data_IF_013732208661
#
_entry.id   IF_013732208661
#
_cell.length_a   1.000
_cell.length_b   1.000
_cell.length_c   1.000
_cell.angle_alpha   90.00
_cell.angle_beta   90.00
_cell.angle_gamma   90.00
#
_symmetry.space_group_name_H-M   'P 1'
#
loop_
_entity.id
_entity.type
_entity.pdbx_description
1 polymer ?
#
# COMPACT_ATOMS: atom_id res chain seq x y z
N UNK A 1 49.82 11.36 -3.79
CA UNK A 1 48.64 11.91 -3.64
C UNK A 1 47.83 11.81 -4.88
N UNK A 2 47.20 10.70 -5.09
CA UNK A 2 46.35 10.01 -5.72
C UNK A 2 44.86 10.41 -5.79
N UNK A 3 44.18 11.43 -6.47
CA UNK A 3 43.03 11.74 -6.35
C UNK A 3 41.94 11.22 -7.11
N UNK A 4 41.34 10.68 -5.96
CA UNK A 4 40.09 9.76 -6.90
C UNK A 4 38.96 10.61 -7.30
N UNK A 5 38.85 10.54 -8.21
CA UNK A 5 37.31 11.82 -8.94
C UNK A 5 36.32 10.92 -8.38
N UNK A 6 35.68 11.25 -7.73
CA UNK A 6 34.02 10.50 -7.37
C UNK A 6 33.61 11.28 -8.16
N UNK A 7 33.33 10.37 -9.34
CA UNK A 7 32.34 10.80 -10.56
C UNK A 7 30.52 10.49 -9.66
N UNK A 8 30.02 11.33 -9.32
CA UNK A 8 28.66 11.80 -8.94
C UNK A 8 27.64 11.10 -9.85
N UNK A 9 27.05 10.24 -10.28
CA UNK A 9 26.14 9.80 -11.35
C UNK A 9 24.82 10.49 -10.81
N UNK A 10 24.59 11.18 -11.24
CA UNK A 10 23.20 12.15 -11.05
C UNK A 10 22.38 11.31 -12.15
N UNK A 11 22.07 10.42 -11.60
CA UNK A 11 20.82 9.80 -11.59
C UNK A 11 19.73 11.04 -12.02
N UNK A 12 19.06 11.14 -13.35
CA UNK A 12 18.18 11.63 -13.83
C UNK A 12 16.70 10.94 -13.59
N UNK A 13 16.17 10.70 -12.27
CA UNK A 13 14.89 9.87 -12.15
C UNK A 13 14.07 10.67 -13.12
N UNK A 14 13.24 10.00 -14.09
CA UNK A 14 12.29 10.37 -14.95
C UNK A 14 11.63 11.22 -14.23
N UNK A 15 10.93 12.45 -14.75
CA UNK A 15 9.61 12.85 -14.45
C UNK A 15 8.22 11.75 -14.14
N UNK A 16 7.74 11.06 -12.71
CA UNK A 16 6.50 10.96 -12.81
C UNK A 16 5.73 10.77 -13.77
N UNK A 17 5.60 10.00 -14.73
CA UNK A 17 4.87 9.57 -15.70
C UNK A 17 4.11 8.70 -15.64
N UNK A 18 2.53 8.41 -15.97
CA UNK A 18 1.96 7.51 -15.83
C UNK A 18 2.23 7.06 -16.90
N UNK A 19 1.81 5.43 -17.26
CA UNK A 19 2.62 4.99 -18.38
C UNK A 19 1.20 5.26 -19.78
N UNK A 20 0.07 4.52 -19.17
CA UNK A 20 -1.32 5.16 -19.54
C UNK A 20 -1.83 6.44 -20.43
N UNK A 21 -1.86 7.20 -21.04
CA UNK A 21 -2.70 8.05 -21.30
C UNK A 21 -4.21 8.42 -20.82
N UNK A 22 -4.84 9.69 -19.97
CA UNK A 22 -5.51 9.91 -19.49
C UNK A 22 -6.29 9.77 -20.53
N UNK A 23 -7.72 9.80 -20.69
CA UNK A 23 -8.95 9.63 -21.22
C UNK A 23 -8.86 10.98 -21.73
N UNK A 24 -10.04 11.00 -22.77
CA UNK A 24 -10.22 12.72 -23.29
C UNK A 24 -11.85 12.41 -23.38
N UNK A 25 -12.19 13.39 -23.06
CA UNK A 25 -11.74 14.29 -21.64
C UNK A 25 -11.50 13.61 -20.53
N UNK A 26 -10.66 13.87 -19.56
CA UNK A 26 -10.53 13.48 -18.38
C UNK A 26 -11.66 13.04 -17.40
N UNK A 27 -11.65 12.44 -16.52
CA UNK A 27 -12.65 11.94 -15.47
C UNK A 27 -12.59 13.35 -14.60
N UNK A 28 -13.95 14.22 -14.40
CA UNK A 28 -13.96 15.00 -13.00
C UNK A 28 -15.06 14.31 -12.48
N UNK A 29 -14.90 14.78 -11.29
CA UNK A 29 -16.01 14.10 -10.43
C UNK A 29 -17.83 14.93 -11.08
N UNK A 30 -19.29 14.14 -10.59
CA UNK A 30 -20.05 14.67 -11.07
C UNK A 30 -20.31 15.29 -9.84
N UNK A 31 -21.78 16.63 -9.63
CA UNK A 31 -21.99 17.20 -8.93
C UNK A 31 -22.52 16.01 -8.03
N UNK A 32 -22.49 16.63 -6.44
CA UNK A 32 -22.90 15.57 -5.28
C UNK A 32 -23.96 15.19 -5.46
N UNK A 33 -25.25 15.78 -5.95
CA UNK A 33 -26.75 15.32 -5.88
C UNK A 33 -26.74 14.38 -6.82
N UNK A 34 -25.47 13.94 -7.98
CA UNK A 34 -25.66 12.35 -8.55
C UNK A 34 -25.37 11.22 -7.80
N UNK A 35 -24.78 11.33 -6.62
CA UNK A 35 -24.58 10.36 -5.51
C UNK A 35 -25.77 9.92 -4.81
N UNK A 36 -27.07 10.82 -4.47
CA UNK A 36 -28.81 10.57 -3.98
C UNK A 36 -29.75 9.71 -4.96
N UNK A 37 -29.21 10.19 -6.27
CA UNK A 37 -30.07 9.33 -7.57
C UNK A 37 -29.92 8.00 -6.80
N UNK A 38 -30.99 6.73 -7.75
CA UNK A 38 -30.38 5.51 -7.01
C UNK A 38 -29.68 4.91 -8.55
N UNK A 39 -28.95 3.94 -8.72
CA UNK A 39 -28.72 3.34 -10.03
C UNK A 39 -29.67 1.96 -10.25
N UNK A 40 -29.77 2.04 -11.50
CA UNK A 40 -30.47 0.90 -12.42
C UNK A 40 -29.00 -0.38 -12.20
N UNK A 41 -29.60 -1.38 -12.22
CA UNK A 41 -28.62 -3.02 -12.55
C UNK A 41 -28.14 -3.29 -13.81
N UNK A 42 -27.22 -1.85 -14.15
CA UNK A 42 -26.49 -1.89 -15.43
C UNK A 42 -25.09 -2.48 -14.77
N UNK A 43 -24.60 -3.01 -16.19
CA UNK A 43 -23.20 -3.45 -15.94
C UNK A 43 -22.30 -3.25 -17.03
N UNK A 44 -21.06 -1.74 -16.77
CA UNK A 44 -21.14 -1.85 -15.29
C UNK A 44 -22.24 -0.95 -14.62
N UNK A 45 -22.02 -1.18 -13.48
CA UNK A 45 -23.15 0.46 -12.47
C UNK A 45 -22.66 1.29 -12.80
N UNK A 46 -23.12 2.73 -12.92
CA UNK A 46 -22.77 3.96 -13.64
C UNK A 46 -22.56 4.47 -11.90
N UNK A 47 -22.76 4.07 -10.64
CA UNK A 47 -22.60 4.65 -9.83
C UNK A 47 -21.53 4.09 -8.88
N UNK A 48 -21.25 2.45 -9.24
CA UNK A 48 -19.91 1.91 -8.60
C UNK A 48 -18.75 2.60 -9.98
N UNK A 49 -19.14 3.15 -11.20
CA UNK A 49 -17.67 3.31 -11.84
C UNK A 49 -17.95 5.15 -10.90
N UNK A 50 -18.56 5.55 -10.90
CA UNK A 50 -18.56 7.42 -10.63
C UNK A 50 -17.62 6.99 -8.82
N UNK A 51 -18.10 6.40 -8.36
CA UNK A 51 -17.34 5.95 -6.77
C UNK A 51 -15.98 5.93 -7.23
N UNK A 52 -15.88 4.86 -7.76
CA UNK A 52 -14.56 4.54 -8.54
C UNK A 52 -13.59 5.78 -9.17
N UNK A 53 -14.20 6.29 -9.70
CA UNK A 53 -13.54 7.33 -9.96
C UNK A 53 -13.97 9.31 -9.40
N UNK A 54 -14.23 8.77 -8.57
CA UNK A 54 -14.37 9.79 -7.52
C UNK A 54 -13.06 9.43 -6.43
N UNK A 55 -12.82 7.77 -6.33
CA UNK A 55 -12.05 7.58 -5.57
C UNK A 55 -10.37 7.82 -5.76
N UNK A 56 -10.54 7.33 -7.01
CA UNK A 56 -8.94 7.64 -7.52
C UNK A 56 -8.90 9.45 -8.17
N UNK A 57 -10.08 10.21 -8.10
CA UNK A 57 -9.46 11.54 -7.85
C UNK A 57 -9.22 12.47 -6.64
N UNK A 58 -9.53 11.93 -5.73
CA UNK A 58 -9.15 11.79 -4.37
C UNK A 58 -7.50 11.72 -3.96
N UNK A 59 -7.04 10.89 -4.62
CA UNK A 59 -5.88 10.72 -4.53
C UNK A 59 -4.71 11.77 -5.47
N UNK A 60 -5.42 12.59 -6.47
CA UNK A 60 -5.13 13.46 -6.94
C UNK A 60 -5.26 14.55 -5.94
N UNK A 61 -6.04 14.58 -4.84
CA UNK A 61 -6.27 15.59 -4.11
C UNK A 61 -5.22 16.03 -2.78
N UNK A 62 -4.43 14.43 -3.29
CA UNK A 62 -3.15 14.20 -2.13
C UNK A 62 -1.90 14.23 -2.61
N UNK A 63 -1.70 14.66 -3.30
CA UNK A 63 -0.11 14.61 -4.20
C UNK A 63 0.43 16.02 -3.44
N UNK A 64 1.58 15.52 -3.24
CA UNK A 64 2.63 16.12 -2.60
C UNK A 64 4.13 16.44 -3.88
N UNK A 65 4.48 17.16 -3.88
CA UNK A 65 6.17 17.78 -4.83
C UNK A 65 5.53 18.39 -5.96
N UNK A 66 6.09 18.54 -7.21
CA UNK A 66 5.73 19.12 -8.20
C UNK A 66 4.34 18.21 -9.27
N UNK A 67 3.41 19.05 -9.20
CA UNK A 67 2.26 18.44 -10.54
C UNK A 67 2.48 18.39 -11.32
N UNK A 68 1.79 17.16 -12.12
CA UNK A 68 1.87 16.52 -13.54
C UNK A 68 1.24 17.93 -14.29
N UNK A 69 1.53 18.13 -15.53
CA UNK A 69 1.34 19.31 -16.46
C UNK A 69 -0.75 19.05 -16.71
N UNK A 70 -1.04 17.49 -16.40
CA UNK A 70 -2.45 16.85 -16.69
C UNK A 70 -3.01 16.81 -15.51
N UNK A 71 -2.44 17.66 -14.46
CA UNK A 71 -2.97 17.72 -13.35
C UNK A 71 -4.68 18.29 -13.10
N UNK A 72 -5.60 16.99 -12.33
CA UNK A 72 -6.85 17.39 -12.53
C UNK A 72 -7.56 18.49 -11.92
N UNK A 73 -7.16 18.40 -10.68
CA UNK A 73 -7.11 19.24 -9.21
C UNK A 73 -6.67 20.97 -9.33
N UNK A 74 -7.80 21.49 -9.84
CA UNK A 74 -7.17 22.58 -10.24
C UNK A 74 -6.66 23.61 -9.02
N UNK A 75 -7.18 23.51 -7.99
CA UNK A 75 -6.52 24.14 -6.48
C UNK A 75 -5.87 23.67 -5.94
N UNK A 76 -5.24 22.39 -6.78
CA UNK A 76 -3.78 22.14 -6.12
C UNK A 76 -2.42 22.72 -6.23
N UNK A 77 -1.60 22.80 -5.44
CA UNK A 77 -0.39 23.50 -6.15
C UNK A 77 1.10 22.55 -6.28
N UNK A 78 2.07 23.02 -6.60
CA UNK A 78 3.41 22.23 -6.42
C UNK A 78 3.62 22.87 -5.06
N UNK A 79 4.14 21.84 -4.22
CA UNK A 79 4.03 22.03 -2.75
C UNK A 79 4.90 21.22 -2.38
N UNK A 80 5.91 21.41 -1.45
CA UNK A 80 6.71 20.74 -0.63
C UNK A 80 7.98 20.22 -1.30
N UNK A 81 8.76 20.95 -1.91
CA UNK A 81 9.29 20.68 -3.48
C UNK A 81 10.96 20.67 -2.99
N UNK A 82 10.88 20.62 -1.36
CA UNK A 82 12.75 20.82 -0.71
C UNK A 82 12.91 20.27 -0.12
N UNK A 83 11.75 19.00 0.06
CA UNK A 83 11.54 17.64 1.05
C UNK A 83 12.91 16.47 0.43
N UNK A 84 13.50 16.11 1.65
CA UNK A 84 14.66 15.74 1.46
C UNK A 84 16.04 16.33 1.75
N UNK A 85 15.99 17.51 1.81
CA UNK A 85 17.45 18.68 1.49
C UNK A 85 18.08 18.68 2.75
N UNK A 86 17.35 17.76 3.75
CA UNK A 86 17.88 18.07 4.97
C UNK A 86 18.76 16.75 5.16
N UNK A 87 18.92 15.80 3.97
CA UNK A 87 19.57 14.53 3.81
C UNK A 87 20.19 14.31 2.60
N UNK A 88 20.27 15.12 2.02
CA UNK A 88 20.47 15.57 0.69
C UNK A 88 19.96 14.17 -0.88
N UNK A 89 19.12 14.38 -0.25
CA UNK A 89 18.26 13.30 -1.24
C UNK A 89 16.68 13.93 -1.83
N UNK A 90 15.87 14.00 -3.02
CA UNK A 90 15.14 14.43 -3.73
C UNK A 90 14.29 13.50 -2.88
N UNK A 91 12.87 13.58 -1.75
CA UNK A 91 11.95 13.05 -1.47
C UNK A 91 10.76 13.96 -1.45
N UNK A 92 10.89 14.60 -2.05
CA UNK A 92 9.51 15.35 -3.50
C UNK A 92 8.46 14.27 -4.34
N UNK A 93 7.46 14.79 -4.18
CA UNK A 93 6.39 13.40 -4.15
C UNK A 93 5.68 13.18 -3.49
N UNK A 94 4.88 11.89 -3.57
CA UNK A 94 4.12 10.93 -2.72
C UNK A 94 2.95 11.52 -2.26
N UNK A 95 2.13 11.18 -1.09
CA UNK A 95 0.73 11.39 -1.03
C UNK A 95 1.08 12.51 0.26
N UNK A 96 0.58 13.45 0.94
CA UNK A 96 -0.10 13.76 1.93
C UNK A 96 -1.16 12.98 2.06
N UNK A 97 -0.96 12.71 4.25
CA UNK A 97 -1.30 11.35 4.59
C UNK A 97 -3.07 11.66 4.63
N UNK A 98 -3.17 12.73 5.13
CA UNK A 98 -4.62 12.48 5.43
C UNK A 98 -5.25 14.65 5.16
N UNK A 99 -5.59 15.47 6.59
CA UNK A 99 -5.71 16.51 5.80
C UNK A 99 -4.30 17.17 6.21
N UNK A 100 -3.42 16.76 6.97
CA UNK A 100 -2.25 17.48 6.98
C UNK A 100 -1.17 17.60 5.87
N UNK A 101 0.08 17.65 6.12
CA UNK A 101 0.67 17.73 5.26
C UNK A 101 1.69 16.56 5.36
N UNK A 102 2.01 16.12 6.27
CA UNK A 102 3.04 14.89 6.48
C UNK A 102 3.09 14.15 5.75
N UNK A 103 4.01 13.45 5.17
CA UNK A 103 4.36 11.84 4.84
C UNK A 103 4.63 10.72 5.48
N UNK A 104 3.62 9.71 5.59
CA UNK A 104 3.86 8.45 6.42
C UNK A 104 3.95 7.69 5.18
N UNK A 105 5.18 6.72 4.89
CA UNK A 105 5.53 6.17 4.14
C UNK A 105 4.47 3.98 5.06
N UNK A 106 4.62 4.47 6.03
CA UNK A 106 3.51 3.23 6.66
C UNK A 106 2.39 2.88 6.12
N UNK A 107 1.70 3.81 6.73
CA UNK A 107 -0.11 3.76 6.04
C UNK A 107 0.12 3.62 4.04
N UNK A 108 0.80 5.06 3.60
CA UNK A 108 0.90 5.11 2.39
C UNK A 108 1.32 3.62 1.60
N UNK A 109 1.97 2.81 2.28
CA UNK A 109 2.66 1.66 1.91
C UNK A 109 1.12 0.23 2.03
N UNK A 110 0.90 0.53 2.84
CA UNK A 110 -0.58 -0.27 3.38
C UNK A 110 -1.44 -0.07 2.67
N UNK A 111 -1.90 1.38 1.64
CA UNK A 111 -3.07 1.92 0.51
C UNK A 111 -2.56 1.67 -0.99
N UNK A 112 -0.97 1.50 -1.02
CA UNK A 112 -0.61 1.09 -2.23
C UNK A 112 -0.79 -0.63 -2.24
N UNK A 113 -0.86 -1.26 -1.48
CA UNK A 113 -0.25 -3.25 -1.36
C UNK A 113 -1.85 -3.12 -1.51
N UNK A 114 -2.99 -2.53 -0.29
CA UNK A 114 -4.24 -2.92 -1.06
C UNK A 114 -5.04 -2.65 -2.46
N UNK A 115 -4.44 -1.20 -2.84
CA UNK A 115 -4.96 -1.52 -4.17
C UNK A 115 -4.79 -2.38 -5.73
N UNK A 116 -3.69 -2.27 -5.21
CA UNK A 116 -3.00 -3.51 -6.09
C UNK A 116 -3.52 -4.55 -5.89
N UNK A 117 -4.01 -5.28 -4.49
CA UNK A 117 -4.44 -6.65 -4.71
C UNK A 117 -6.09 -6.57 -4.72
N UNK A 118 -6.48 -5.02 -4.82
CA UNK A 118 -7.95 -4.57 -4.98
C UNK A 118 -8.24 -5.21 -6.50
N UNK A 119 -6.52 -4.44 -7.05
CA UNK A 119 -6.63 -4.33 -8.69
C UNK A 119 -6.07 -6.31 -9.27
N UNK A 120 -5.76 -6.78 -8.51
CA UNK A 120 -4.74 -7.98 -9.03
C UNK A 120 -6.52 -8.85 -9.04
N UNK A 121 -7.51 -9.02 -7.82
CA UNK A 121 -8.46 -9.44 -7.67
C UNK A 121 -9.84 -9.18 -8.71
N UNK A 122 -9.92 -8.01 -9.01
CA UNK A 122 -11.09 -7.25 -9.29
C UNK A 122 -10.92 -6.37 -10.31
N UNK A 123 -9.83 -6.35 -10.95
CA UNK A 123 -8.90 -5.24 -12.24
C UNK A 123 -10.19 -5.38 -13.42
N UNK A 124 -10.89 -5.73 -13.73
CA UNK A 124 -11.91 -5.75 -14.90
C UNK A 124 -12.29 -4.50 -14.38
N UNK A 125 -12.93 -4.50 -13.06
CA UNK A 125 -13.77 -3.31 -12.53
C UNK A 125 -13.43 -1.97 -13.19
N UNK A 126 -12.01 -2.08 -13.32
CA UNK A 126 -10.88 -0.52 -13.62
C UNK A 126 -11.56 -0.44 -14.73
N UNK A 127 -11.15 -1.67 -15.81
CA UNK A 127 -11.21 -1.35 -16.95
C UNK A 127 -12.86 -0.46 -17.59
N UNK A 128 -13.70 -1.41 -17.17
CA UNK A 128 -15.00 -2.01 -17.31
C UNK A 128 -15.40 -0.31 -17.00
N UNK A 129 -15.21 0.46 -15.95
CA UNK A 129 -15.33 1.87 -15.27
C UNK A 129 -14.30 2.65 -16.47
N UNK A 130 -13.76 2.31 -17.13
CA UNK A 130 -12.53 3.29 -17.68
C UNK A 130 -11.95 4.15 -17.06
N UNK A 131 -11.35 3.45 -15.45
CA UNK A 131 -10.43 3.77 -14.61
C UNK A 131 -9.49 3.56 -14.69
N UNK A 132 -8.63 2.59 -15.36
CA UNK A 132 -7.29 1.70 -15.58
C UNK A 132 -6.14 3.09 -15.40
N UNK A 133 -6.23 3.89 -16.21
CA UNK A 133 -5.01 4.87 -16.80
C UNK A 133 -5.29 6.07 -15.15
N UNK A 134 -6.16 6.05 -14.27
CA UNK A 134 -5.85 6.68 -12.98
C UNK A 134 -5.36 6.11 -12.11
N UNK A 135 -5.84 4.38 -12.13
CA UNK A 135 -5.19 3.78 -11.31
C UNK A 135 -3.63 3.30 -11.62
N UNK A 136 -3.13 3.35 -12.88
CA UNK A 136 -1.86 3.40 -12.87
C UNK A 136 -1.17 5.01 -12.62
N UNK A 137 -1.77 5.83 -12.98
CA UNK A 137 -1.41 7.50 -12.71
C UNK A 137 -1.56 7.41 -11.22
N UNK A 138 -2.23 7.07 -9.93
CA UNK A 138 -2.20 7.01 -8.45
C UNK A 138 -1.40 6.05 -8.22
N UNK A 139 -0.90 4.59 -9.01
CA UNK A 139 0.20 3.30 -7.90
C UNK A 139 1.42 4.18 -8.52
N UNK A 140 1.14 4.87 -9.69
CA UNK A 140 3.39 5.12 -10.03
C UNK A 140 3.87 6.44 -9.09
N UNK A 141 2.28 7.59 -8.68
CA UNK A 141 2.65 8.35 -7.63
C UNK A 141 3.26 8.00 -6.79
N UNK A 142 2.59 7.53 -5.94
CA UNK A 142 3.02 6.68 -4.51
C UNK A 142 4.18 5.54 -4.97
N UNK A 143 4.29 4.83 -5.65
CA UNK A 143 5.01 4.08 -5.37
C UNK A 143 6.66 4.48 -6.14
N UNK A 144 6.66 5.54 -7.13
CA UNK A 144 8.14 6.26 -7.19
C UNK A 144 8.38 7.53 -6.24
N UNK A 145 7.32 8.03 -5.50
CA UNK A 145 8.14 8.51 -4.38
C UNK A 145 8.34 6.97 -3.06
N UNK A 146 7.54 5.78 -3.06
CA UNK A 146 8.34 5.37 -2.20
C UNK A 146 9.80 4.36 -2.45
N UNK A 147 10.00 4.71 -3.87
CA UNK A 147 11.19 4.53 -4.42
C UNK A 147 12.61 4.79 -4.13
N UNK A 148 11.95 6.52 -4.08
CA UNK A 148 12.88 7.31 -3.62
C UNK A 148 13.59 7.94 -2.16
N UNK A 149 12.26 6.98 -0.95
CA UNK A 149 12.47 6.85 0.12
C UNK A 149 12.93 5.84 0.59
N UNK A 150 13.56 4.59 -0.52
CA UNK A 150 14.48 3.21 -0.42
C UNK A 150 15.59 3.97 -1.15
N UNK A 151 16.55 4.78 -1.21
CA UNK A 151 17.37 5.09 -1.71
C UNK A 151 18.84 3.71 -1.48
N UNK A 152 18.75 2.48 -0.54
CA UNK A 152 19.50 1.80 -0.99
C UNK A 152 18.73 0.67 0.29
N UNK A 153 19.53 -0.73 0.01
CA UNK A 153 18.72 -1.93 0.25
C UNK A 153 18.32 -2.13 1.96
N UNK A 154 19.22 -1.11 2.65
CA UNK A 154 18.99 -1.39 4.43
C UNK A 154 18.22 0.11 4.48
N UNK A 155 17.66 0.78 3.68
CA UNK A 155 17.23 1.62 4.19
C UNK A 155 16.20 2.73 3.94
N UNK A 156 14.97 3.01 4.57
CA UNK A 156 14.00 3.55 4.39
C UNK A 156 13.37 4.92 4.91
N UNK A 157 13.07 5.74 4.22
CA UNK A 157 12.75 7.17 4.76
C UNK A 157 11.32 6.83 5.41
N UNK A 158 10.82 7.05 6.43
CA UNK A 158 9.49 6.18 6.74
C UNK A 158 8.42 7.52 7.23
N UNK A 159 8.91 9.02 7.68
CA UNK A 159 8.56 10.00 7.41
C UNK A 159 8.86 11.28 6.81
N UNK A 160 8.69 12.46 6.37
CA UNK A 160 8.66 14.03 5.68
C UNK A 160 7.90 14.54 6.66
N UNK A 161 8.71 15.55 7.29
CA UNK A 161 7.73 16.65 7.92
C UNK A 161 7.33 16.33 9.35
N UNK A 162 7.59 17.21 10.54
CA UNK A 162 6.85 17.04 11.97
C UNK A 162 5.96 17.29 12.00
N UNK A 163 5.35 16.98 12.58
CA UNK A 163 3.35 16.24 12.76
C UNK A 163 3.42 17.33 14.01
N UNK A 164 4.25 17.69 14.72
CA UNK A 164 3.73 18.94 15.64
C UNK A 164 3.55 20.25 15.03
N UNK A 165 4.52 20.44 14.31
CA UNK A 165 4.71 22.15 13.21
C UNK A 165 3.49 21.71 12.33
N UNK A 166 3.48 20.95 11.57
CA UNK A 166 2.92 20.67 10.29
C UNK A 166 0.95 20.46 10.81
N UNK A 167 0.89 20.45 12.23
CA UNK A 167 -0.87 20.24 12.27
C UNK A 167 -0.95 21.44 13.29
N UNK A 168 0.25 22.10 13.85
CA UNK A 168 -0.40 23.45 14.11
C UNK A 168 -0.53 24.50 12.83
N UNK A 169 -0.65 24.00 11.63
CA UNK A 169 -0.78 24.93 10.72
C UNK A 169 -2.30 24.37 9.51
N UNK A 170 -2.96 25.51 9.54
CA UNK A 170 -3.99 25.38 8.83
C UNK A 170 -4.29 26.40 7.53
N UNK A 171 -4.21 25.67 6.40
CA UNK A 171 -3.65 26.58 4.85
C UNK A 171 -3.67 25.59 4.36
N UNK A 172 -3.32 25.96 3.10
CA UNK A 172 -3.25 25.30 1.63
C UNK A 172 -1.54 25.19 1.42
N UNK A 173 -1.72 23.96 0.87
CA UNK A 173 -0.63 23.30 -0.02
C UNK A 173 0.90 24.30 -0.49
N UNK A 174 0.85 25.77 -0.87
CA UNK A 174 1.69 26.92 -0.59
C UNK A 174 2.74 26.98 0.20
N UNK A 175 2.06 27.37 1.45
CA UNK A 175 2.66 27.66 2.67
C UNK A 175 2.55 26.80 3.97
N UNK A 176 3.15 25.77 3.29
CA UNK A 176 3.17 24.42 4.75
C UNK A 176 4.67 24.85 4.99
N UNK A 177 4.77 24.99 6.49
CA UNK A 177 5.58 25.29 7.54
C UNK A 177 6.96 24.43 7.11
N UNK A 178 7.95 24.79 6.91
CA UNK A 178 9.19 24.52 7.39
C UNK A 178 9.75 24.55 8.76
N UNK A 179 11.21 23.81 9.66
CA UNK A 179 11.50 22.55 8.53
C UNK A 179 10.59 21.44 8.55
N UNK A 180 10.83 20.90 7.66
CA UNK A 180 10.46 18.93 6.86
C UNK A 180 11.25 18.52 7.03
N UNK A 181 11.29 18.12 8.26
CA UNK A 181 12.61 17.12 8.49
C UNK A 181 12.35 15.58 7.75
N UNK A 182 12.89 14.90 7.14
CA UNK A 182 13.29 13.51 6.83
C UNK A 182 13.55 12.34 7.91
N UNK A 183 12.88 11.54 8.24
CA UNK A 183 13.42 10.37 9.31
C UNK A 183 13.35 9.37 8.30
N UNK A 184 14.48 8.25 9.30
CA UNK A 184 14.78 6.99 8.43
C UNK A 184 14.73 5.88 9.26
N UNK A 185 14.57 4.56 9.01
CA UNK A 185 15.38 3.43 9.87
C UNK A 185 15.80 3.15 8.79
N UNK A 186 17.03 1.91 9.55
CA UNK A 186 18.40 1.57 8.62
C UNK A 186 18.64 0.35 9.56
N UNK A 187 19.80 -0.11 8.55
CA UNK A 187 20.35 -1.69 9.26
C UNK A 187 20.66 -1.45 10.96
N UNK A 188 21.21 -0.47 11.75
CA UNK A 188 21.12 -0.48 13.02
C UNK A 188 20.46 -0.14 14.04
N UNK A 189 19.47 0.64 13.18
CA UNK A 189 17.97 1.09 13.72
C UNK A 189 16.99 0.59 12.81
N UNK A 190 16.51 -0.36 12.66
CA UNK A 190 15.41 -1.19 12.27
C UNK A 190 13.71 -0.40 11.95
N UNK A 191 13.06 -0.89 11.43
CA UNK A 191 11.59 -0.97 11.44
C UNK A 191 11.43 -2.10 10.65
N UNK A 192 11.05 -3.11 11.31
CA UNK A 192 10.71 -4.05 10.50
C UNK A 192 9.54 -4.35 10.10
N UNK A 193 8.58 -3.73 10.59
CA UNK A 193 6.55 -3.41 10.11
C UNK A 193 6.59 -2.54 9.07
N UNK A 194 7.60 -0.96 8.93
CA UNK A 194 7.62 -0.36 7.94
C UNK A 194 8.09 -0.87 7.01
N UNK A 195 9.13 -1.77 7.24
CA UNK A 195 9.49 -2.07 5.97
C UNK A 195 9.27 -3.21 4.99
N UNK A 196 8.16 -3.92 5.89
CA UNK A 196 8.57 -5.48 5.16
C UNK A 196 6.36 -5.09 5.06
N UNK A 197 5.93 -3.77 5.55
CA UNK A 197 4.82 -3.32 4.75
C UNK A 197 4.94 -2.28 3.33
N UNK A 198 6.43 -1.68 3.57
CA UNK A 198 6.66 -1.41 2.06
C UNK A 198 7.32 -2.36 1.15
N UNK A 199 7.85 -3.53 0.99
CA UNK A 199 7.26 -5.11 0.80
C UNK A 199 6.50 -5.31 -0.08
N UNK A 200 5.79 -4.88 0.70
CA UNK A 200 4.58 -5.66 0.45
C UNK A 200 3.81 -4.69 -0.77
N UNK A 201 3.45 -3.67 -0.77
CA UNK A 201 3.40 -3.00 -1.32
C UNK A 201 3.69 -2.85 -2.43
N UNK A 202 5.55 -2.97 -2.62
CA UNK A 202 6.24 -3.05 -3.80
C UNK A 202 6.12 -4.66 -4.68
N UNK A 203 5.77 -5.95 -3.69
CA UNK A 203 5.39 -6.79 -4.03
C UNK A 203 4.30 -7.20 -4.79
N UNK A 204 3.19 -6.42 -4.59
CA UNK A 204 1.70 -6.40 -4.57
C UNK A 204 2.04 -5.83 -6.15
N UNK A 205 2.23 -4.54 -6.03
CA UNK A 205 1.94 -4.07 -7.24
C UNK A 205 3.17 -4.59 -8.78
N UNK A 206 4.38 -5.15 -8.53
CA UNK A 206 4.98 -5.62 -9.08
C UNK A 206 4.06 -6.99 -9.71
N UNK A 207 3.26 -7.55 -9.15
CA UNK A 207 2.59 -8.28 -8.94
C UNK A 207 1.43 -7.96 -10.46
N UNK A 208 0.87 -6.86 -10.04
CA UNK A 208 0.31 -6.01 -10.86
C UNK A 208 0.22 -5.81 -12.47
N UNK A 209 1.77 -5.90 -12.36
CA UNK A 209 2.19 -4.59 -13.52
C UNK A 209 3.26 -5.97 -14.53
N UNK A 210 3.13 -7.10 -13.68
CA UNK A 210 3.95 -8.21 -14.33
C UNK A 210 2.42 -9.54 -14.25
N UNK A 211 1.21 -8.63 -14.73
CA UNK A 211 0.13 -9.60 -15.39
C UNK A 211 -0.05 -10.85 -14.42
N UNK A 212 0.06 -11.19 -12.70
CA UNK A 212 0.06 -12.28 -12.35
C UNK A 212 -1.36 -12.33 -11.83
N UNK A 213 -1.72 -13.64 -11.31
CA UNK A 213 -3.25 -13.62 -11.23
C UNK A 213 -3.61 -14.38 -9.76
N UNK A 214 -4.10 -13.78 -8.61
CA UNK A 214 -4.74 -14.46 -7.65
C UNK A 214 -6.29 -15.87 -7.54
N UNK A 215 -6.44 -15.55 -8.83
CA UNK A 215 -7.91 -16.20 -9.37
C UNK A 215 -7.39 -17.03 -11.02
N UNK A 216 -8.01 -17.75 -10.72
CA UNK A 216 -8.01 -18.89 -12.04
C UNK A 216 -9.27 -18.38 -13.00
N UNK A 217 -10.18 -17.49 -12.58
CA UNK A 217 -11.17 -16.74 -12.70
C UNK A 217 -10.96 -15.28 -13.23
N UNK A 218 -9.59 -14.88 -12.65
CA UNK A 218 -9.35 -13.32 -13.05
C UNK A 218 -8.64 -13.55 -14.87
N UNK A 219 -9.20 -12.58 -15.21
CA UNK A 219 -8.31 -11.74 -16.70
C UNK A 219 -7.18 -11.11 -16.74
N UNK A 220 -6.37 -11.64 -16.82
CA UNK A 220 -5.53 -10.27 -17.43
C UNK A 220 -5.67 -9.24 -17.43
N UNK A 221 -5.01 -7.77 -16.63
CA UNK A 221 -5.52 -6.53 -16.94
C UNK A 221 -4.41 -6.04 -18.19
N UNK A 222 -4.80 -5.01 -19.13
CA UNK A 222 -4.00 -4.23 -19.85
C UNK A 222 -2.93 -3.52 -18.70
N UNK A 223 -3.37 -2.92 -17.83
CA UNK A 223 -1.87 -2.62 -17.02
C UNK A 223 -0.78 -3.32 -16.86
N UNK A 224 -0.14 -3.17 -17.63
CA UNK A 224 1.34 -4.18 -17.30
C UNK A 224 2.47 -3.29 -17.69
N UNK A 225 3.47 -3.20 -17.12
CA UNK A 225 5.05 -2.58 -18.14
C UNK A 225 6.11 -3.90 -17.22
N UNK A 226 7.25 -4.64 -17.94
CA UNK A 226 7.72 -5.34 -17.08
C UNK A 226 8.77 -5.31 -16.70
N UNK A 227 9.22 -3.80 -16.86
CA UNK A 227 10.69 -3.29 -16.51
C UNK A 227 10.37 -2.27 -15.16
N UNK A 228 9.20 -1.92 -15.22
CA UNK A 228 8.77 -1.08 -14.05
C UNK A 228 8.24 -2.12 -12.55
N UNK A 229 7.66 -3.36 -13.44
CA UNK A 229 7.40 -4.52 -12.55
C UNK A 229 8.87 -5.20 -12.03
N UNK A 230 9.72 -5.34 -12.39
CA UNK A 230 11.04 -5.60 -12.22
C UNK A 230 11.94 -4.52 -11.38
N UNK A 231 11.60 -3.37 -11.08
CA UNK A 231 12.34 -2.38 -10.26
C UNK A 231 11.59 -2.83 -8.83
N UNK A 232 10.01 -2.48 -8.97
CA UNK A 232 9.52 -3.04 -7.58
C UNK A 232 9.33 -4.12 -7.06
N UNK A 233 10.11 -4.90 -7.77
CA UNK A 233 10.44 -6.56 -7.81
C UNK A 233 11.78 -6.39 -6.72
N UNK A 234 12.56 -5.56 -7.16
CA UNK A 234 13.79 -5.31 -6.75
C UNK A 234 13.83 -4.80 -5.28
N UNK A 235 13.12 -3.50 -5.28
CA UNK A 235 13.00 -3.01 -3.80
C UNK A 235 12.21 -3.71 -2.73
N UNK A 236 11.04 -4.68 -3.21
CA UNK A 236 10.39 -5.29 -2.45
C UNK A 236 11.24 -6.60 -1.75
N UNK A 237 12.04 -7.11 -2.42
CA UNK A 237 13.15 -8.42 -1.99
C UNK A 237 14.41 -7.55 -1.01
N UNK A 238 14.81 -6.75 -1.42
CA UNK A 238 15.85 -5.86 -0.53
C UNK A 238 14.79 -5.12 0.81
N UNK A 239 13.59 -4.54 1.17
CA UNK A 239 13.25 -4.30 2.07
C UNK A 239 12.68 -5.60 3.01
N UNK A 240 12.76 -6.54 2.10
CA UNK A 240 12.18 -7.78 3.05
C UNK A 240 13.38 -8.19 3.70
N UNK A 241 14.68 -8.50 2.67
CA UNK A 241 15.80 -8.84 3.40
C UNK A 241 16.34 -7.96 4.65
N UNK A 242 16.04 -6.63 4.28
CA UNK A 242 16.05 -5.57 5.14
C UNK A 242 15.22 -5.62 6.59
N UNK A 243 13.95 -6.04 6.08
CA UNK A 243 13.41 -6.59 7.57
C UNK A 243 13.43 -7.59 8.58
N UNK A 244 13.57 -8.68 7.57
CA UNK A 244 14.39 -10.01 8.47
C UNK A 244 15.77 -10.30 8.85
N UNK A 245 16.41 -9.57 8.00
CA UNK A 245 17.78 -9.00 9.00
C UNK A 245 18.52 -8.47 9.09
N UNK A 246 18.09 -7.22 9.18
CA UNK A 246 18.34 -5.70 9.98
C UNK A 246 19.69 -6.10 11.31
N UNK A 247 20.94 -5.84 11.33
CA UNK A 247 21.65 -6.10 12.57
C UNK A 247 21.31 -5.30 13.80
N UNK A 248 20.42 -4.00 13.54
CA UNK A 248 19.79 -4.27 14.86
C UNK A 248 18.45 -4.64 15.61
N UNK A 249 18.53 -5.96 15.10
CA UNK A 249 17.23 -6.68 15.40
C UNK A 249 16.10 -6.26 14.72
N UNK A 250 14.87 -7.46 14.62
CA UNK A 250 13.74 -6.72 14.48
C UNK A 250 12.56 -6.11 15.53
N UNK A 251 12.25 -5.19 15.29
CA UNK A 251 11.75 -3.89 15.88
C UNK A 251 10.96 -3.09 15.37
N UNK A 252 9.88 -2.43 15.87
CA UNK A 252 8.72 -1.84 15.37
C UNK A 252 9.72 0.03 15.10
N UNK A 253 8.89 0.11 14.03
CA UNK A 253 9.84 1.77 13.44
C UNK A 253 9.82 2.95 14.56
N UNK A 254 8.59 2.30 15.31
CA UNK A 254 8.72 3.75 16.14
C UNK A 254 10.05 3.76 17.50
N UNK A 255 10.58 2.44 17.16
CA UNK A 255 11.74 2.50 18.06
C UNK A 255 13.10 2.95 17.52
N UNK A 256 12.76 2.99 16.11
CA UNK A 256 14.34 4.19 15.85
C UNK A 256 13.41 5.72 15.27
N UNK A 257 12.13 5.58 15.24
CA UNK A 257 11.66 7.09 14.67
C UNK A 257 10.31 7.44 15.63
N UNK A 258 10.59 7.91 16.94
CA UNK A 258 9.28 7.87 18.03
C UNK A 258 8.33 8.93 17.73
N UNK A 259 8.76 9.67 17.21
CA UNK A 259 7.96 10.90 16.30
C UNK A 259 6.70 10.26 15.95
N UNK A 260 6.42 9.08 14.71
CA UNK A 260 6.05 8.82 13.63
C UNK A 260 4.81 7.69 14.78
N UNK A 261 4.99 7.39 15.73
CA UNK A 261 3.98 6.83 16.95
C UNK A 261 3.64 7.44 17.07
N UNK A 262 3.11 8.97 17.21
CA UNK A 262 2.29 10.28 17.62
C UNK A 262 1.15 10.06 16.83
N UNK A 263 1.49 9.75 15.41
CA UNK A 263 0.21 9.20 13.83
C UNK A 263 0.00 8.03 13.96
N UNK A 264 0.84 7.14 13.71
CA UNK A 264 0.80 5.90 13.36
C UNK A 264 1.48 4.88 13.94
N UNK A 265 1.16 4.57 15.37
CA UNK A 265 1.96 3.53 16.47
C UNK A 265 1.69 2.22 15.45
N UNK A 266 2.56 1.43 15.66
CA UNK A 266 2.82 -0.27 15.27
C UNK A 266 2.12 -1.25 16.49
N UNK A 267 1.33 -1.61 16.14
CA UNK A 267 1.02 -2.92 17.49
C UNK A 267 2.13 -4.02 17.25
N UNK A 268 2.55 -4.57 15.62
CA UNK A 268 3.71 -5.44 15.76
C UNK A 268 4.61 -5.12 14.66
N UNK A 269 4.74 -6.55 14.06
CA UNK A 269 5.60 -6.47 12.68
C UNK A 269 5.09 -8.37 12.35
N UNK A 270 4.70 -9.26 12.63
CA UNK A 270 4.45 -10.63 12.47
C UNK A 270 3.54 -10.42 11.40
N UNK A 271 2.34 -9.49 11.21
CA UNK A 271 1.52 -9.54 10.42
C UNK A 271 1.87 -8.86 8.72
N UNK A 272 2.77 -7.62 8.96
CA UNK A 272 3.62 -7.45 7.94
C UNK A 272 4.26 -8.00 6.95
N UNK A 273 5.22 -8.88 8.02
CA UNK A 273 6.46 -9.90 7.74
C UNK A 273 5.16 -10.90 7.03
N UNK A 274 4.65 -11.37 7.17
CA UNK A 274 3.61 -12.81 6.73
C UNK A 274 3.16 -11.95 5.17
N UNK A 275 2.64 -11.16 5.51
CA UNK A 275 1.46 -10.50 3.83
C UNK A 275 2.75 -9.65 3.22
N UNK A 276 4.15 -9.90 3.59
CA UNK A 276 5.05 -9.08 2.76
C UNK A 276 5.73 -10.20 2.35
N UNK A 277 5.25 -11.44 2.35
CA UNK A 277 5.99 -13.04 2.35
C UNK A 277 5.37 -13.24 1.22
N UNK A 278 3.69 -13.56 1.50
CA UNK A 278 2.87 -13.97 0.96
C UNK A 278 2.45 -13.00 -0.58
N UNK A 279 2.88 -12.06 -0.72
CA UNK A 279 3.00 -11.03 -1.87
C UNK A 279 4.79 -11.45 -2.75
N UNK A 280 5.36 -11.21 -1.90
CA UNK A 280 6.39 -11.98 -2.42
C UNK A 280 6.71 -13.68 -3.34
N UNK A 281 5.60 -13.97 -2.53
CA UNK A 281 5.88 -15.60 -3.27
C UNK A 281 4.96 -15.53 -4.30
N UNK A 282 3.52 -14.59 -4.30
CA UNK A 282 2.92 -14.61 -5.58
C UNK A 282 4.29 -13.70 -6.92
N UNK A 283 5.01 -12.77 -6.17
CA UNK A 283 6.19 -11.99 -7.35
C UNK A 283 6.86 -12.76 -7.64
N UNK A 284 7.23 -13.56 -7.61
CA UNK A 284 8.15 -14.90 -7.47
C UNK A 284 8.02 -16.17 -8.17
N UNK A 285 8.46 -16.56 -8.46
CA UNK A 285 8.85 -18.36 -8.78
C UNK A 285 9.58 -19.25 -8.30
N UNK A 286 8.79 -20.50 -9.01
CA UNK A 286 9.60 -21.80 -8.18
C UNK A 286 10.05 -22.18 -6.82
N UNK A 287 11.42 -22.34 -6.67
CA UNK A 287 11.57 -22.47 -5.24
C UNK A 287 12.01 -21.46 -4.42
N UNK A 288 12.38 -20.00 -4.93
CA UNK A 288 11.75 -18.74 -4.43
C UNK A 288 10.32 -18.53 -3.92
N UNK A 289 9.36 -18.62 -4.97
CA UNK A 289 8.04 -18.45 -4.25
C UNK A 289 7.64 -19.95 -3.25
N UNK A 290 7.89 -20.64 -3.39
CA UNK A 290 8.21 -21.73 -2.49
C UNK A 290 8.30 -21.80 -1.19
N UNK A 291 9.79 -20.40 -0.99
CA UNK A 291 10.34 -19.84 0.20
C UNK A 291 9.51 -19.47 1.07
N UNK A 292 9.18 -18.12 0.70
CA UNK A 292 8.25 -16.79 0.91
C UNK A 292 6.98 -17.42 1.35
N UNK A 293 6.55 -18.54 0.55
CA UNK A 293 5.27 -18.91 0.81
C UNK A 293 5.43 -19.31 2.47
N UNK A 294 6.71 -20.31 2.47
CA UNK A 294 6.53 -21.20 3.69
C UNK A 294 7.32 -20.12 5.25
N UNK A 295 7.74 -18.96 4.93
CA UNK A 295 8.25 -17.98 6.02
C UNK A 295 6.93 -17.01 6.19
N UNK A 296 6.24 -16.72 5.15
CA UNK A 296 4.87 -16.22 5.31
C UNK A 296 3.57 -17.02 6.53
N UNK A 297 4.00 -18.27 6.77
CA UNK A 297 3.14 -19.20 7.36
C UNK A 297 3.75 -19.24 8.61
N UNK A 298 5.19 -19.22 8.35
CA UNK A 298 6.11 -19.29 9.97
C UNK A 298 5.88 -17.92 10.51
N UNK A 299 5.99 -17.31 10.25
CA UNK A 299 5.54 -15.62 10.81
C UNK A 299 4.06 -15.64 11.05
N UNK A 300 3.11 -16.28 10.44
CA UNK A 300 1.78 -16.52 10.81
C UNK A 300 1.62 -17.09 12.19
N UNK A 301 2.17 -18.38 11.92
CA UNK A 301 1.68 -19.26 13.15
C UNK A 301 2.63 -19.05 14.65
N UNK A 302 3.86 -18.45 14.52
CA UNK A 302 4.83 -17.82 15.45
C UNK A 302 4.59 -16.54 16.11
N UNK A 303 3.46 -16.03 15.17
CA UNK A 303 3.30 -14.55 15.91
C UNK A 303 2.11 -14.59 16.73
N UNK A 304 1.20 -16.48 16.15
CA UNK A 304 -0.27 -16.12 16.86
C UNK A 304 -1.23 -15.31 16.40
N UNK A 305 -1.05 -15.25 15.02
CA UNK A 305 -1.82 -14.60 14.18
C UNK A 305 -3.05 -15.04 13.84
N UNK A 306 -3.04 -16.40 13.78
CA UNK A 306 -5.04 -17.41 14.10
C UNK A 306 -5.57 -17.10 15.07
N UNK A 307 -4.58 -16.67 16.57
CA UNK A 307 -5.82 -16.31 17.49
C UNK A 307 -6.14 -15.01 17.77
N UNK A 308 -5.53 -14.03 16.87
CA UNK A 308 -6.18 -12.77 16.14
C UNK A 308 -7.38 -12.84 15.44
N UNK A 309 -7.54 -13.85 14.88
CA UNK A 309 -8.78 -14.33 14.26
C UNK A 309 -10.19 -14.86 15.01
N UNK A 310 -9.94 -15.23 16.08
CA UNK A 310 -11.10 -15.90 16.94
C UNK A 310 -12.19 -14.81 17.14
N UNK A 311 -13.44 -15.57 17.37
CA UNK A 311 -14.54 -14.27 17.78
C UNK A 311 -13.88 -13.64 19.26
N UNK A 312 -14.63 -12.79 18.62
CA UNK A 312 -14.41 -11.50 20.40
C UNK A 312 -12.91 -11.69 20.41
N UNK A 313 -11.89 -11.66 20.00
CA UNK A 313 -10.23 -11.50 19.74
C UNK A 313 -10.00 -10.70 18.27
N UNK A 314 -11.26 -10.95 17.22
CA UNK A 314 -10.44 -10.81 16.26
C UNK A 314 -10.06 -9.25 15.40
N UNK A 315 -8.98 -8.90 14.94
CA UNK A 315 -8.68 -7.96 14.54
C UNK A 315 -9.19 -7.58 13.23
N UNK A 316 -9.23 -6.18 13.07
CA UNK A 316 -9.82 -6.16 11.95
C UNK A 316 -8.42 -5.27 11.04
N UNK A 317 -8.64 -5.80 9.48
CA UNK A 317 -7.57 -5.58 8.43
C UNK A 317 -7.49 -3.72 8.07
N UNK A 318 -6.48 -3.34 8.50
CA UNK A 318 -6.57 -2.05 8.54
C UNK A 318 -4.60 -1.84 8.90
N UNK A 319 -4.04 -0.05 8.21
CA UNK A 319 -2.96 0.06 8.36
C UNK A 319 -1.87 -0.55 9.19
N UNK A 320 -2.13 -1.03 10.22
CA UNK A 320 -1.60 -1.60 11.38
C UNK A 320 -1.68 -2.97 11.43
N UNK A 321 -3.58 -3.65 11.64
CA UNK A 321 -3.30 -5.07 11.49
C UNK A 321 -3.38 -5.65 10.18
N UNK A 322 -3.07 -6.81 9.72
CA UNK A 322 -3.09 -7.47 8.61
C UNK A 322 -3.96 -8.47 8.25
N UNK A 323 -3.82 -9.25 9.58
CA UNK A 323 -4.32 -10.74 10.23
C UNK A 323 -5.44 -10.99 9.21
N UNK A 324 -6.21 -10.24 9.33
CA UNK A 324 -7.46 -11.05 8.48
C UNK A 324 -6.94 -11.52 7.13
N UNK A 325 -6.29 -10.43 6.27
CA UNK A 325 -6.05 -9.95 5.10
C UNK A 325 -5.25 -11.63 4.96
N UNK A 326 -4.14 -12.13 5.60
CA UNK A 326 -3.30 -12.81 5.29
C UNK A 326 -3.86 -13.96 5.19
N UNK A 327 -4.91 -14.59 5.94
CA UNK A 327 -5.60 -16.08 5.27
C UNK A 327 -6.51 -15.71 4.77
N UNK A 328 -6.88 -14.46 4.07
CA UNK A 328 -7.82 -14.59 2.96
C UNK A 328 -7.03 -14.93 1.40
N UNK A 329 -5.48 -13.60 1.53
CA UNK A 329 -4.49 -13.71 0.60
C UNK A 329 -3.70 -15.18 0.59
N UNK A 330 -3.77 -16.08 1.84
CA UNK A 330 -3.11 -17.45 1.64
C UNK A 330 -4.05 -18.14 0.84
N UNK A 331 -5.28 -18.39 0.99
CA UNK A 331 -6.02 -18.97 0.51
C UNK A 331 -6.48 -18.90 -0.81
N UNK A 332 -6.68 -17.20 -1.68
CA UNK A 332 -6.37 -16.96 -3.06
C UNK A 332 -4.83 -17.61 -3.70
N UNK A 333 -3.70 -17.45 -3.26
CA UNK A 333 -2.68 -17.56 -3.48
C UNK A 333 -2.77 -19.21 -3.90
N UNK A 334 -3.09 -20.24 -2.95
CA UNK A 334 -3.30 -21.65 -2.66
C UNK A 334 -4.13 -22.42 -3.85
N UNK A 335 -5.10 -21.94 -3.97
CA UNK A 335 -6.26 -22.23 -4.54
C UNK A 335 -5.49 -22.01 -6.37
N UNK A 336 -5.16 -20.78 -6.36
CA UNK A 336 -4.59 -20.30 -8.14
C UNK A 336 -3.38 -21.68 -7.97
N UNK A 337 -2.56 -21.57 -6.59
CA UNK A 337 -1.34 -22.24 -7.28
C UNK A 337 -1.02 -23.45 -6.49
N UNK A 338 -1.73 -24.46 -6.79
CA UNK A 338 -2.05 -26.00 -5.87
C UNK A 338 -0.73 -26.65 -5.54
N UNK A 339 0.40 -26.34 -6.23
CA UNK A 339 1.93 -26.56 -6.08
C UNK A 339 2.74 -26.15 -5.06
N UNK A 340 2.29 -24.95 -4.95
CA UNK A 340 2.43 -24.31 -3.85
C UNK A 340 2.80 -24.24 -2.53
N UNK A 341 1.89 -25.45 -2.55
CA UNK A 341 1.76 -25.39 -1.01
C UNK A 341 1.90 -27.44 -0.72
N UNK A 342 3.19 -27.84 -2.10
CA UNK A 342 3.85 -29.25 -1.92
C UNK A 342 4.66 -29.72 -0.93
N UNK A 343 3.63 -30.15 0.70
CA UNK A 343 4.50 -30.65 1.63
C UNK A 343 4.92 -29.74 2.08
N UNK A 344 3.21 -28.38 2.57
CA UNK A 344 3.57 -27.69 3.48
C UNK A 344 2.18 -27.68 4.39
N UNK A 345 2.48 -28.00 5.81
CA UNK A 345 1.07 -27.55 6.70
C UNK A 345 0.27 -26.93 6.53
N UNK A 346 0.57 -25.52 6.16
CA UNK A 346 -0.56 -24.43 5.80
C UNK A 346 -0.86 -24.77 4.87
N UNK A 347 -1.98 -25.38 4.47
CA UNK A 347 -2.39 -25.95 3.10
C UNK A 347 -4.06 -24.98 2.71
N UNK A 348 -4.35 -25.13 1.98
CA UNK A 348 -5.79 -24.64 0.99
C UNK A 348 -6.62 -24.47 2.24
N UNK A 349 -7.19 -25.57 3.18
CA UNK A 349 -8.19 -26.15 3.76
C UNK A 349 -8.09 -25.23 4.88
N UNK A 350 -6.21 -25.53 5.41
CA UNK A 350 -6.31 -24.43 6.73
C UNK A 350 -6.27 -22.91 6.47
N UNK A 351 -5.98 -22.30 5.67
CA UNK A 351 -6.56 -20.95 5.04
C UNK A 351 -7.74 -21.05 5.23
N UNK A 352 -8.73 -21.52 4.67
CA UNK A 352 -10.04 -21.26 4.13
C UNK A 352 -11.18 -22.11 5.60
N UNK A 353 -10.15 -22.28 6.39
CA UNK A 353 -11.03 -22.61 7.83
C UNK A 353 -11.09 -21.19 8.79
N UNK A 354 -9.71 -20.93 8.84
CA UNK A 354 -9.72 -19.58 8.99
C UNK A 354 -10.33 -18.02 8.54
N UNK A 355 -10.46 -18.37 7.38
CA UNK A 355 -11.07 -17.40 6.41
C UNK A 355 -12.74 -17.84 6.90
N UNK A 356 -13.45 -18.80 6.43
CA UNK A 356 -14.59 -18.87 6.97
C UNK A 356 -15.07 -18.64 8.75
N UNK A 357 -13.79 -19.27 9.73
CA UNK A 357 -14.23 -18.79 10.52
C UNK A 357 -14.64 -17.36 11.04
N UNK A 358 -13.54 -16.04 10.58
CA UNK A 358 -13.58 -14.97 10.51
C UNK A 358 -14.91 -14.31 9.93
N UNK A 359 -15.17 -14.73 9.07
CA UNK A 359 -16.29 -14.00 8.26
C UNK A 359 -17.70 -14.63 9.19
N UNK A 360 -17.88 -15.81 9.10
CA UNK A 360 -18.79 -16.58 9.95
C UNK A 360 -19.17 -15.85 11.26
N UNK A 361 -17.59 -15.41 11.85
CA UNK A 361 -18.10 -14.30 13.52
C UNK A 361 -18.84 -12.80 12.81
N UNK A 362 -18.40 -12.31 11.63
CA UNK A 362 -19.24 -11.16 11.38
C UNK A 362 -20.94 -11.29 10.92
N UNK A 363 -20.98 -12.41 9.99
CA UNK A 363 -21.99 -12.69 9.95
C UNK A 363 -23.39 -13.23 10.84
N UNK A 364 -22.49 -13.81 11.69
CA UNK A 364 -23.48 -14.30 12.77
C UNK A 364 -23.28 -13.42 14.32
N UNK A 365 -22.56 -12.24 13.93
CA UNK A 365 -22.59 -11.41 14.84
C UNK A 365 -22.29 -11.65 16.36
N UNK A 366 -21.33 -12.51 15.89
CA UNK A 366 -20.81 -13.55 17.51
C UNK A 366 -19.37 -12.84 17.26
N UNK A 367 -18.55 -11.90 16.49
CA UNK A 367 -17.40 -11.74 16.52
C UNK A 367 -17.60 -9.62 17.39
N UNK A 368 -16.44 -8.68 17.33
CA UNK A 368 -16.32 -7.45 17.20
C UNK A 368 -16.34 -6.79 16.00
N UNK A 369 -16.50 -7.79 15.25
CA UNK A 369 -16.84 -7.06 13.73
C UNK A 369 -18.56 -7.39 13.21
N UNK A 370 -19.75 -6.32 12.93
CA UNK A 370 -20.88 -6.38 12.59
C UNK A 370 -21.00 -5.71 10.98
N UNK A 371 -22.16 -6.48 10.57
CA UNK A 371 -22.86 -6.17 9.49
C UNK A 371 -23.41 -4.62 9.32
N UNK A 372 -23.19 -3.43 8.86
CA UNK A 372 -23.83 -2.44 8.73
C UNK A 372 -25.48 -2.54 8.27
N UNK A 373 -26.44 -1.88 8.77
CA UNK A 373 -28.07 -1.96 8.07
C UNK A 373 -27.87 -1.02 7.05
N UNK A 374 -28.19 -1.17 5.11
CA UNK A 374 -28.24 -0.12 4.65
C UNK A 374 -27.26 -0.23 3.61
N UNK A 375 -26.88 -0.85 3.37
CA UNK A 375 -25.51 -1.13 2.68
C UNK A 375 -25.19 -2.33 2.33
N UNK A 376 -25.43 -3.26 1.84
CA UNK A 376 -24.77 -5.25 1.72
C UNK A 376 -23.28 -4.69 1.86
N UNK A 377 -22.18 -3.85 2.18
CA UNK A 377 -21.12 -3.93 2.53
C UNK A 377 -20.45 -4.24 3.99
N UNK A 378 -19.54 -4.79 3.69
CA UNK A 378 -18.30 -5.27 5.23
C UNK A 378 -17.45 -4.11 5.00
N UNK A 379 -17.59 -3.29 6.22
CA UNK A 379 -16.81 -2.17 6.39
C UNK A 379 -16.03 -2.53 7.27
N UNK A 380 -14.75 -2.59 6.67
CA UNK A 380 -13.35 -2.37 7.50
C UNK A 380 -13.50 -0.84 8.34
N UNK A 381 -13.28 -0.94 9.81
CA UNK A 381 -13.80 -0.01 10.35
C UNK A 381 -13.64 1.68 9.91
N UNK A 382 -14.85 2.23 9.91
CA UNK A 382 -15.04 3.82 9.60
C UNK A 382 -14.76 4.57 10.91
N UNK A 383 -13.28 5.03 11.34
CA UNK A 383 -13.14 6.06 12.42
C UNK A 383 -13.95 6.73 12.24
N UNK A 384 -15.16 7.08 13.33
CA UNK A 384 -15.68 8.52 13.10
C UNK A 384 -15.05 9.72 13.33
N UNK A 385 -14.78 10.32 12.92
CA UNK A 385 -14.02 11.53 12.96
C UNK A 385 -15.73 12.05 13.51
N UNK A 386 -15.80 12.24 14.62
CA UNK A 386 -16.67 13.34 15.31
C UNK A 386 -16.18 14.70 14.98
N UNK A 387 -17.00 15.41 13.89
CA UNK A 387 -16.70 16.96 13.77
C UNK A 387 -17.71 17.61 14.77
N UNK A 388 -17.07 17.85 16.26
CA UNK A 388 -18.00 18.52 17.33
C UNK A 388 -18.33 19.95 16.50
#
# INVERSE_FOLDING_TARGET
MLLVSSLLFLVTFPTVLAQLPLPSPPYTPPSPDQGTHPSNASTPNSQWSTLLGNLLYFYDEQRSGKLPSNERVSWRNDSALDDGSDVGLDLSGGYYDAGDYVKYAFPLSFTLMSICWGALDAGQGYEAANQTAYLDDMLRWGLDWLIKAHPSPNTLFVQVGDGNLDNAYWGGDRFIPAPRPSYQINNTSPGTDAAAQASAAFAACSSLYSNRTLSSSSSALTLTNDSYASTLHSHARDLYTFATNATGGMQTYQTAVPQSADAYASSGYSDELAIAALFLSLADSGANASAYYSDAASWYFSGNLEQQLVAGDETVFNWDSKTPGIAVLAAQLTAANPDLVSGSNATLKVWQSAVEGYFDAIVNGTGRSYLTQGLRKVYFYQARMRID
#
